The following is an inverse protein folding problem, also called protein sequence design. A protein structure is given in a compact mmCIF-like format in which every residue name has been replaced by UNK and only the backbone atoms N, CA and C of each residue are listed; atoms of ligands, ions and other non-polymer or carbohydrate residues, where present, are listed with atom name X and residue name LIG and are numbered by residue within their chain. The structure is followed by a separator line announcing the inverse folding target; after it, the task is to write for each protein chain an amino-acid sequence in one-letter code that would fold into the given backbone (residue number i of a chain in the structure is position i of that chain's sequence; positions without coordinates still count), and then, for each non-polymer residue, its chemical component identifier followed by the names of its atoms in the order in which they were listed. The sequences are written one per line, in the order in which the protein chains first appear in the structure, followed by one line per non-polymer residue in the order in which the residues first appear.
data_IF_597979401674
#
_entry.id   IF_597979401674
#
_cell.length_a   1.000
_cell.length_b   1.000
_cell.length_c   1.000
_cell.angle_alpha   90.00
_cell.angle_beta   90.00
_cell.angle_gamma   90.00
#
_symmetry.space_group_name_H-M   'P 1'
#
loop_
_entity.id
_entity.type
_entity.pdbx_description
1 polymer ?
#
# COMPACT_ATOMS: atom_id res chain seq x y z
N UNK A 1 7.99 20.02 -6.02
CA UNK A 1 8.27 19.50 -4.64
C UNK A 1 9.34 17.66 -5.16
N UNK A 2 10.20 17.40 -5.22
CA UNK A 2 10.99 16.04 -6.26
C UNK A 2 10.53 14.77 -5.02
N UNK A 3 9.38 14.49 -5.33
CA UNK A 3 8.60 13.29 -5.01
C UNK A 3 9.06 11.93 -6.00
N UNK A 4 9.62 11.11 -5.69
CA UNK A 4 10.10 10.38 -6.57
C UNK A 4 9.14 9.05 -7.22
N UNK A 5 8.11 9.10 -6.40
CA UNK A 5 7.03 7.86 -6.64
C UNK A 5 5.66 8.47 -6.55
N UNK A 6 4.33 8.40 -6.95
CA UNK A 6 3.02 8.16 -7.05
C UNK A 6 2.42 7.31 -7.42
N UNK A 7 1.64 6.81 -6.55
CA UNK A 7 0.86 5.68 -6.95
C UNK A 7 -0.85 5.98 -6.95
N UNK A 8 -0.98 5.21 -7.67
CA UNK A 8 -2.66 5.20 -8.02
C UNK A 8 -3.49 3.77 -7.83
N UNK A 9 -4.71 3.85 -7.04
CA UNK A 9 -5.51 2.21 -7.38
C UNK A 9 -5.68 2.00 -8.68
N UNK A 10 -6.26 0.68 -9.62
CA UNK A 10 -6.42 0.20 -10.09
C UNK A 10 -7.56 -0.06 -9.75
N UNK A 11 -8.74 -0.11 -9.75
CA UNK A 11 -10.11 -0.64 -8.75
C UNK A 11 -11.43 -1.32 -9.62
N UNK A 12 -12.30 -1.68 -8.60
CA UNK A 12 -14.01 -1.24 -9.82
C UNK A 12 -13.74 -3.30 -9.94
N UNK A 13 -13.23 -3.93 -9.68
CA UNK A 13 -13.36 -5.64 -10.09
C UNK A 13 -13.51 -5.80 -11.55
N UNK A 14 -13.16 -6.99 -11.69
CA UNK A 14 -13.65 -7.81 -13.22
C UNK A 14 -15.12 -8.08 -12.75
N UNK A 15 -15.38 -8.23 -14.02
CA UNK A 15 -16.73 -8.74 -14.33
C UNK A 15 -17.62 -7.80 -13.91
N UNK A 16 -17.27 -6.87 -13.74
CA UNK A 16 -18.03 -5.76 -12.93
C UNK A 16 -18.90 -4.82 -13.81
N UNK A 17 -18.70 -4.06 -15.14
CA UNK A 17 -18.39 -3.32 -15.99
C UNK A 17 -17.76 -1.96 -15.62
N UNK A 18 -17.32 -2.04 -14.21
CA UNK A 18 -17.07 -0.73 -13.80
C UNK A 18 -15.35 -0.68 -13.16
N UNK A 19 -14.69 -2.09 -13.56
CA UNK A 19 -13.39 -2.15 -13.13
C UNK A 19 -12.65 -0.79 -13.79
N UNK A 20 -10.81 -0.54 -13.61
CA UNK A 20 -10.31 0.37 -14.70
C UNK A 20 -10.08 0.37 -15.84
N UNK A 21 -10.19 -0.59 -16.06
CA UNK A 21 -10.08 -1.35 -17.79
C UNK A 21 -11.05 -0.27 -18.32
N UNK A 22 -12.13 0.14 -18.16
CA UNK A 22 -13.31 0.83 -18.61
C UNK A 22 -13.51 2.41 -18.01
N UNK A 23 -12.08 2.93 -17.28
CA UNK A 23 -12.04 4.35 -16.73
C UNK A 23 -11.82 5.17 -17.92
N UNK A 24 -11.34 4.62 -18.82
CA UNK A 24 -10.72 4.93 -19.87
C UNK A 24 -10.65 4.08 -21.28
N UNK A 25 -10.91 4.50 -22.55
CA UNK A 25 -11.18 3.38 -23.34
C UNK A 25 -10.51 2.46 -23.53
N UNK A 26 -10.26 1.40 -23.24
CA UNK A 26 -9.00 0.51 -23.78
C UNK A 26 -8.15 0.09 -22.55
N UNK A 27 -8.69 0.96 -21.48
CA UNK A 27 -7.77 0.67 -19.98
C UNK A 27 -6.54 2.15 -20.63
N UNK A 28 -6.77 2.82 -21.37
CA UNK A 28 -5.19 3.78 -21.52
C UNK A 28 -5.67 5.18 -20.62
N UNK A 29 -5.96 4.95 -18.92
CA UNK A 29 -5.74 5.41 -18.09
C UNK A 29 -4.28 4.91 -17.84
N UNK A 30 -3.81 4.09 -17.65
CA UNK A 30 -2.20 3.37 -17.48
C UNK A 30 -1.58 4.44 -18.60
N UNK A 31 -2.00 4.67 -19.49
CA UNK A 31 -0.93 5.01 -20.55
C UNK A 31 -0.92 6.67 -19.61
N UNK A 32 -2.06 7.23 -19.48
CA UNK A 32 -2.03 9.02 -19.33
C UNK A 32 -1.64 8.77 -17.60
N UNK A 33 -1.47 8.37 -16.79
CA UNK A 33 -0.80 7.87 -15.37
C UNK A 33 1.03 7.95 -15.60
N UNK A 34 1.09 7.26 -16.76
CA UNK A 34 2.36 6.85 -16.71
C UNK A 34 2.73 8.57 -17.60
N UNK A 35 2.22 8.61 -18.33
CA UNK A 35 2.70 10.23 -19.38
C UNK A 35 2.86 11.25 -18.35
N UNK A 36 1.72 11.10 -17.36
CA UNK A 36 1.85 12.54 -16.45
C UNK A 36 2.86 12.33 -15.52
N UNK A 37 3.20 11.02 -14.79
CA UNK A 37 4.45 10.66 -13.60
C UNK A 37 5.56 11.14 -14.34
N UNK A 38 5.78 10.61 -16.13
CA UNK A 38 7.07 11.31 -16.58
C UNK A 38 7.24 12.68 -16.67
N UNK A 39 6.12 13.00 -17.03
CA UNK A 39 6.30 14.40 -17.10
C UNK A 39 6.60 15.40 -15.50
N UNK A 40 6.21 14.42 -14.64
CA UNK A 40 6.69 15.09 -13.49
C UNK A 40 7.65 14.20 -12.45
N UNK A 41 8.45 13.67 -13.49
CA UNK A 41 9.73 13.15 -12.93
C UNK A 41 9.85 11.79 -12.13
N UNK A 42 8.64 11.69 -12.23
CA UNK A 42 8.06 10.51 -10.94
C UNK A 42 8.05 8.75 -12.01
N UNK A 43 8.24 7.91 -10.88
CA UNK A 43 8.18 6.20 -11.62
C UNK A 43 6.59 5.95 -10.63
N UNK A 44 5.95 5.75 -11.58
CA UNK A 44 3.85 5.51 -11.51
C UNK A 44 4.19 4.19 -10.81
N UNK A 45 3.48 3.90 -9.85
CA UNK A 45 2.96 2.70 -8.99
C UNK A 45 1.87 2.89 -8.99
N UNK A 46 1.09 1.30 -9.72
CA UNK A 46 -0.36 1.24 -9.36
C UNK A 46 -0.79 0.18 -8.23
N UNK A 47 -1.51 0.58 -7.34
CA UNK A 47 -2.05 -0.82 -6.57
C UNK A 47 -3.14 -1.34 -7.55
N UNK A 48 -2.61 -2.29 -8.08
CA UNK A 48 -3.74 -3.66 -8.52
C UNK A 48 -4.88 -4.01 -7.89
N UNK A 49 -5.62 -3.82 -7.38
CA UNK A 49 -6.84 -4.30 -5.99
C UNK A 49 -8.24 -4.57 -6.54
N UNK A 50 -8.05 -5.70 -7.53
CA UNK A 50 -9.15 -5.91 -8.29
C UNK A 50 -10.36 -7.18 -8.13
N UNK A 51 -9.72 -8.26 -7.23
CA UNK A 51 -10.36 -9.55 -6.77
C UNK A 51 -11.52 -9.29 -5.75
N UNK A 52 -11.05 -8.27 -4.54
CA UNK A 52 -12.26 -8.03 -3.66
C UNK A 52 -13.45 -7.94 -4.55
N UNK A 53 -13.41 -6.72 -5.29
CA UNK A 53 -14.47 -5.87 -5.76
C UNK A 53 -14.93 -6.81 -6.58
N UNK A 54 -14.33 -8.04 -7.27
CA UNK A 54 -14.90 -8.86 -8.85
C UNK A 54 -15.98 -9.67 -8.07
N UNK A 55 -16.85 -9.71 -9.45
CA UNK A 55 -18.18 -10.60 -9.28
C UNK A 55 -17.52 -11.95 -9.19
N UNK A 56 -18.29 -13.28 -8.31
CA UNK A 56 -19.29 -12.98 -7.91
C UNK A 56 -19.23 -12.20 -6.08
N UNK A 57 -18.31 -12.23 -6.24
CA UNK A 57 -17.63 -12.25 -4.52
C UNK A 57 -17.96 -10.83 -4.03
N UNK A 58 -17.56 -9.77 -4.99
CA UNK A 58 -17.34 -8.26 -4.68
C UNK A 58 -19.15 -8.27 -3.25
N UNK A 59 -20.36 -8.40 -3.64
CA UNK A 59 -21.50 -7.99 -2.58
C UNK A 59 -21.71 -8.68 -1.43
N UNK A 60 -20.54 -9.48 -1.26
CA UNK A 60 -20.40 -10.10 0.17
C UNK A 60 -19.45 -9.62 1.42
N UNK A 61 -20.32 -9.71 2.27
CA UNK A 61 -19.73 -8.67 3.27
C UNK A 61 -18.98 -9.10 4.08
N UNK A 62 -18.34 -10.50 4.13
CA UNK A 62 -17.62 -11.21 4.60
C UNK A 62 -16.17 -11.69 3.33
N UNK A 63 -15.31 -10.83 3.27
CA UNK A 63 -14.30 -10.53 2.58
C UNK A 63 -13.03 -11.69 2.27
N UNK A 64 -12.70 -12.21 3.38
CA UNK A 64 -12.16 -13.32 3.33
C UNK A 64 -12.77 -14.86 2.33
N UNK A 65 -14.49 -14.70 2.60
CA UNK A 65 -15.08 -15.44 1.63
C UNK A 65 -15.13 -15.21 0.04
N UNK A 66 -15.44 -13.86 0.03
CA UNK A 66 -15.75 -13.26 -1.16
C UNK A 66 -14.00 -13.41 -1.80
N UNK A 67 -13.15 -12.64 -1.62
CA UNK A 67 -12.10 -13.13 -1.85
C UNK A 67 -11.59 -14.52 -2.51
N UNK A 68 -11.89 -15.46 -1.54
CA UNK A 68 -11.30 -16.66 -1.95
C UNK A 68 -12.37 -17.37 -3.03
N UNK A 69 -14.39 -17.45 -2.77
CA UNK A 69 -14.54 -17.91 -3.93
C UNK A 69 -14.34 -17.30 -5.29
N UNK A 70 -13.78 -15.66 -5.39
CA UNK A 70 -13.52 -15.07 -6.73
C UNK A 70 -12.23 -15.73 -7.31
N UNK A 71 -11.41 -15.86 -6.79
CA UNK A 71 -9.75 -17.11 -6.55
C UNK A 71 -10.43 -18.31 -7.34
N UNK A 72 -11.33 -19.17 -6.59
CA UNK A 72 -11.90 -19.81 -7.04
C UNK A 72 -12.94 -20.21 -8.40
N UNK A 73 -13.74 -19.32 -8.89
CA UNK A 73 -14.56 -19.04 -9.89
C UNK A 73 -13.17 -18.60 -11.28
N UNK A 74 -13.78 -19.86 -12.26
CA UNK A 74 -12.97 -19.59 -12.95
C UNK A 74 -13.47 -18.67 -14.08
N UNK A 75 -14.65 -17.64 -14.56
CA UNK A 75 -14.94 -16.90 -15.30
C UNK A 75 -14.32 -15.23 -14.69
N UNK A 76 -14.44 -15.22 -13.16
CA UNK A 76 -13.71 -14.03 -12.55
C UNK A 76 -11.96 -14.45 -12.98
N UNK A 77 -11.50 -15.73 -12.54
CA UNK A 77 -10.15 -15.96 -13.04
C UNK A 77 -9.38 -15.70 -14.70
N UNK A 78 -10.42 -15.75 -15.46
CA UNK A 78 -10.09 -15.84 -16.57
C UNK A 78 -9.96 -13.93 -17.09
N UNK A 79 -10.76 -13.08 -16.35
CA UNK A 79 -11.33 -11.97 -17.07
C UNK A 79 -10.05 -11.51 -16.12
N UNK A 80 -9.82 -11.68 -14.90
CA UNK A 80 -8.91 -10.98 -13.83
C UNK A 80 -7.48 -11.54 -14.89
N UNK A 81 -6.96 -12.51 -15.49
CA UNK A 81 -5.79 -12.88 -16.08
C UNK A 81 -5.91 -11.46 -17.26
N UNK A 82 -7.30 -11.76 -18.09
CA UNK A 82 -7.13 -10.76 -18.90
C UNK A 82 -6.89 -9.41 -18.67
N UNK A 83 -7.26 -9.07 -17.54
CA UNK A 83 -7.30 -7.40 -16.85
C UNK A 83 -5.56 -7.56 -16.66
N UNK A 84 -4.91 -8.64 -16.06
CA UNK A 84 -3.41 -7.97 -15.83
C UNK A 84 -2.83 -8.13 -17.37
N UNK A 85 -3.21 -9.03 -18.24
CA UNK A 85 -2.65 -8.63 -19.25
C UNK A 85 -3.11 -7.51 -20.20
N UNK A 86 -3.91 -6.56 -19.83
CA UNK A 86 -4.38 -5.85 -20.04
C UNK A 86 -3.40 -4.45 -20.01
N UNK A 87 -3.19 -4.56 -17.97
CA UNK A 87 -2.19 -3.45 -17.68
C UNK A 87 -0.57 -3.87 -18.08
N UNK A 88 0.29 -4.96 -18.52
CA UNK A 88 1.05 -5.42 -19.02
C UNK A 88 1.52 -4.74 -20.58
N UNK A 89 0.05 -4.96 -21.88
CA UNK A 89 0.34 -4.32 -22.53
C UNK A 89 0.14 -2.49 -22.81
N UNK A 90 -0.58 -2.03 -21.89
CA UNK A 90 -0.27 -0.74 -21.58
C UNK A 90 0.71 -0.30 -21.34
N UNK A 91 1.15 -0.65 -19.84
CA UNK A 91 2.73 -0.58 -19.64
C UNK A 91 4.08 -0.85 -20.39
N UNK A 92 3.83 -1.79 -21.52
CA UNK A 92 4.79 -2.04 -22.53
C UNK A 92 5.09 -1.24 -23.37
N UNK A 93 3.76 0.52 -23.62
CA UNK A 93 4.47 1.07 -24.43
C UNK A 93 5.03 2.26 -23.95
N UNK A 94 5.42 2.03 -23.26
CA UNK A 94 6.36 2.62 -22.13
C UNK A 94 7.88 2.12 -21.79
N UNK A 95 8.53 1.46 -22.64
CA UNK A 95 9.44 0.35 -22.85
C UNK A 95 11.19 0.99 -21.83
N UNK A 96 11.04 1.83 -21.70
CA UNK A 96 12.18 3.20 -21.40
C UNK A 96 12.22 3.49 -19.39
N UNK A 97 10.64 3.25 -19.32
CA UNK A 97 10.35 3.55 -18.37
C UNK A 97 9.75 2.32 -17.29
N UNK A 98 10.04 2.88 -15.47
CA UNK A 98 10.30 2.14 -15.13
C UNK A 98 8.65 2.08 -14.51
N UNK A 99 7.76 1.23 -14.45
CA UNK A 99 6.71 1.29 -13.80
C UNK A 99 6.65 0.13 -12.71
N UNK A 100 5.83 0.36 -11.79
CA UNK A 100 5.72 -0.70 -10.87
C UNK A 100 3.97 -0.96 -10.47
N UNK A 101 3.75 -2.35 -10.62
CA UNK A 101 2.63 -2.81 -10.09
C UNK A 101 2.57 -3.34 -8.88
N UNK A 102 2.03 -3.01 -7.74
CA UNK A 102 1.83 -3.93 -6.38
C UNK A 102 0.73 -4.72 -6.54
N UNK A 103 0.53 -5.79 -7.35
CA UNK A 103 -0.20 -6.90 -6.86
C UNK A 103 -0.81 -7.64 -5.96
N UNK A 104 -2.35 -7.17 -6.42
CA UNK A 104 -3.59 -7.37 -5.31
C UNK A 104 -3.16 -7.30 -3.63
N UNK A 105 -3.10 -6.13 -2.86
CA UNK A 105 -2.98 -5.92 -1.97
C UNK A 105 -4.19 -6.91 -1.17
N UNK A 106 -4.34 -7.31 0.20
CA UNK A 106 -4.73 -8.22 0.78
C UNK A 106 -5.01 -9.32 0.43
N UNK A 107 -5.03 -9.36 -1.38
CA UNK A 107 -5.32 -11.01 -1.47
C UNK A 107 -4.05 -12.07 -1.14
N UNK A 108 -3.26 -11.51 -0.53
CA UNK A 108 -2.20 -12.64 -0.28
C UNK A 108 -2.47 -13.02 1.07
N UNK A 109 -2.78 -12.15 1.80
CA UNK A 109 -3.05 -12.01 3.24
C UNK A 109 -4.16 -13.56 3.63
N UNK A 110 -5.33 -13.43 2.76
CA UNK A 110 -6.34 -14.16 2.52
C UNK A 110 -5.95 -15.48 2.23
N UNK A 111 -4.63 -15.50 1.39
CA UNK A 111 -4.45 -16.01 0.93
C UNK A 111 -3.63 -17.23 1.92
N UNK A 112 -2.78 -16.71 2.39
CA UNK A 112 -2.03 -16.82 3.72
C UNK A 112 -3.07 -17.89 4.75
N UNK A 113 -3.79 -16.94 5.09
CA UNK A 113 -5.10 -17.55 6.17
C UNK A 113 -5.23 -19.10 5.53
N UNK A 114 -5.68 -19.09 4.25
CA UNK A 114 -6.35 -20.34 3.69
C UNK A 114 -5.26 -21.15 3.45
N UNK A 115 -3.96 -20.84 3.62
CA UNK A 115 -3.00 -21.92 3.18
C UNK A 115 -2.28 -23.10 4.32
N UNK A 116 -2.81 -24.14 4.22
CA UNK A 116 -2.20 -25.17 5.05
C UNK A 116 -0.80 -25.01 4.86
N UNK A 117 -0.80 -25.17 6.63
CA UNK A 117 0.79 -25.03 7.00
C UNK A 117 1.66 -24.43 6.56
N UNK A 118 1.26 -22.95 6.05
CA UNK A 118 1.60 -22.10 5.22
C UNK A 118 2.18 -22.17 3.99
N UNK A 119 2.18 -23.15 3.12
CA UNK A 119 1.87 -23.22 2.06
C UNK A 119 1.20 -22.77 0.47
N UNK A 120 1.37 -21.83 -0.22
CA UNK A 120 0.65 -21.01 -1.11
C UNK A 120 0.03 -22.09 -2.33
N UNK A 121 0.36 -23.27 -2.40
CA UNK A 121 0.51 -24.30 -3.48
C UNK A 121 -1.01 -25.09 -2.86
N UNK A 122 -1.13 -24.71 -2.02
CA UNK A 122 -2.29 -25.71 -0.96
C UNK A 122 -3.87 -24.73 -1.60
N UNK A 123 -3.88 -23.61 -1.87
CA UNK A 123 -4.58 -22.72 -2.00
C UNK A 123 -5.22 -22.35 -3.57
N UNK A 124 -6.29 -23.67 -3.58
CA UNK A 124 -6.95 -23.44 -4.98
C UNK A 124 -6.96 -21.82 -5.51
N UNK A 125 -7.05 -22.21 -6.84
CA UNK A 125 -7.36 -20.76 -7.85
C UNK A 125 -7.21 -21.75 -9.19
N UNK A 126 -8.50 -20.82 -9.78
CA UNK A 126 -9.21 -21.41 -10.84
C UNK A 126 -8.11 -20.73 -12.10
N UNK A 127 -7.84 -21.65 -13.25
CA UNK A 127 -7.20 -21.41 -14.63
C UNK A 127 -6.07 -21.60 -14.72
N UNK A 128 -5.39 -21.30 -12.81
CA UNK A 128 -3.65 -21.56 -13.03
C UNK A 128 -3.13 -22.39 -11.65
N UNK A 129 -4.19 -23.62 -10.70
CA UNK A 129 -4.27 -24.46 -10.06
C UNK A 129 -3.93 -23.87 -8.66
N UNK A 130 -3.23 -23.19 -8.27
CA UNK A 130 -2.82 -22.48 -7.00
C UNK A 130 -2.45 -20.98 -6.87
N UNK A 131 -2.19 -20.77 -5.54
CA UNK A 131 -1.79 -19.18 -5.35
C UNK A 131 -0.67 -19.03 -5.54
N UNK A 132 0.26 -20.08 -5.78
CA UNK A 132 1.83 -20.44 -5.89
C UNK A 132 1.38 -20.00 -7.79
N UNK A 133 0.77 -20.89 -8.19
CA UNK A 133 0.43 -21.03 -9.75
C UNK A 133 0.01 -19.01 -10.22
N UNK A 134 -0.64 -18.82 -9.36
CA UNK A 134 -1.33 -17.44 -10.16
C UNK A 134 0.20 -16.46 -9.64
N UNK A 135 0.82 -16.20 -8.65
CA UNK A 135 2.17 -15.79 -8.50
C UNK A 135 3.07 -16.13 -9.41
N UNK A 136 3.34 -17.38 -9.95
CA UNK A 136 3.96 -17.72 -11.23
C UNK A 136 3.96 -17.06 -12.62
N UNK A 137 2.35 -17.04 -12.81
CA UNK A 137 1.67 -16.11 -13.92
C UNK A 137 1.64 -15.33 -14.28
N UNK A 138 1.61 -14.49 -12.82
CA UNK A 138 1.87 -12.83 -13.36
C UNK A 138 3.43 -12.48 -13.79
N UNK A 139 4.35 -12.92 -12.85
CA UNK A 139 6.12 -13.50 -13.05
C UNK A 139 6.04 -12.82 -14.79
N UNK A 140 5.35 -14.83 -15.42
CA UNK A 140 6.08 -15.10 -16.78
C UNK A 140 5.06 -14.04 -17.30
N UNK A 141 4.09 -13.39 -17.08
CA UNK A 141 3.04 -12.43 -17.97
C UNK A 141 4.09 -11.24 -18.11
N UNK A 142 4.32 -10.53 -16.83
CA UNK A 142 5.09 -9.47 -16.94
C UNK A 142 6.70 -9.42 -17.81
N UNK A 143 7.65 -10.82 -18.02
CA UNK A 143 8.60 -10.79 -18.38
C UNK A 143 8.53 -11.31 -19.68
N UNK A 144 7.06 -11.74 -20.30
CA UNK A 144 6.74 -11.56 -21.85
C UNK A 144 6.58 -10.41 -22.72
N UNK A 145 5.76 -9.51 -21.82
CA UNK A 145 4.74 -8.56 -22.28
C UNK A 145 5.31 -7.26 -21.76
N UNK A 146 5.51 -6.94 -20.70
CA UNK A 146 6.00 -5.77 -20.00
C UNK A 146 7.58 -5.99 -19.11
N UNK A 147 8.85 -6.12 -19.48
CA UNK A 147 9.97 -6.27 -19.01
C UNK A 147 10.06 -5.01 -17.93
N UNK A 148 9.74 -3.78 -18.32
CA UNK A 148 9.89 -2.53 -17.51
C UNK A 148 9.10 -2.57 -16.66
N UNK A 149 8.28 -3.51 -16.21
CA UNK A 149 7.39 -3.27 -15.48
C UNK A 149 8.44 -4.05 -14.15
N UNK A 150 8.28 -3.41 -12.56
CA UNK A 150 8.69 -3.85 -11.35
C UNK A 150 7.70 -4.79 -10.46
N UNK A 151 7.50 -5.92 -10.20
CA UNK A 151 5.98 -6.66 -9.65
C UNK A 151 6.58 -6.44 -7.91
N UNK A 152 6.04 -5.87 -7.37
CA UNK A 152 5.49 -5.96 -6.01
C UNK A 152 4.16 -6.76 -5.65
N UNK A 153 5.16 -7.70 -4.33
CA UNK A 153 4.07 -8.79 -3.88
C UNK A 153 3.64 -7.88 -2.29
N UNK A 154 2.47 -7.87 -1.74
CA UNK A 154 2.21 -7.43 -0.56
C UNK A 154 2.37 -8.42 0.57
N UNK A 155 2.93 -8.00 1.51
CA UNK A 155 3.15 -8.76 2.62
C UNK A 155 2.80 -8.28 3.43
N UNK A 156 1.30 -8.02 4.03
CA UNK A 156 0.66 -7.63 5.00
C UNK A 156 0.73 -8.33 6.06
N UNK A 157 0.86 -7.42 7.83
CA UNK A 157 1.44 -8.37 8.80
C UNK A 157 0.38 -9.17 9.02
N UNK A 158 -1.23 -9.07 9.02
CA UNK A 158 -2.56 -9.37 9.94
C UNK A 158 -2.64 -10.25 8.83
N UNK A 159 -2.21 -10.97 7.47
CA UNK A 159 -2.01 -12.14 6.75
C UNK A 159 -1.05 -13.40 7.39
N UNK A 160 -0.42 -12.72 8.44
CA UNK A 160 0.01 -13.92 9.62
C UNK A 160 -1.10 -14.18 10.42
N UNK A 161 -1.77 -14.11 10.47
CA UNK A 161 -3.15 -13.87 11.48
C UNK A 161 -2.99 -12.75 12.65
N UNK A 162 -2.11 -12.30 13.01
CA UNK A 162 -2.01 -11.36 13.55
C UNK A 162 -1.63 -9.90 13.08
N UNK A 163 -2.49 -8.67 13.46
CA UNK A 163 -2.13 -7.37 13.49
C UNK A 163 -1.10 -7.00 14.29
N UNK A 164 0.39 -6.37 13.49
CA UNK A 164 1.27 -5.46 14.92
C UNK A 164 0.53 -4.64 15.75
N UNK A 165 0.03 -3.81 15.05
CA UNK A 165 -0.89 -2.88 15.70
C UNK A 165 -1.88 -2.95 17.04
N UNK A 166 -2.43 -3.73 16.08
CA UNK A 166 -4.05 -3.84 16.98
C UNK A 166 -3.62 -4.95 18.12
N UNK A 167 -2.76 -6.10 17.61
CA UNK A 167 -2.43 -7.39 18.63
C UNK A 167 -1.39 -7.43 19.79
N UNK A 168 -0.36 -6.03 19.89
CA UNK A 168 0.54 -5.95 20.70
C UNK A 168 1.64 -6.92 20.55
N UNK A 169 1.62 -7.58 19.83
CA UNK A 169 2.83 -9.06 19.57
C UNK A 169 3.76 -8.53 20.46
N UNK A 170 4.75 -9.71 21.46
CA UNK A 170 5.79 -9.44 22.15
C UNK A 170 7.18 -9.64 20.52
N UNK A 171 8.24 -8.96 20.99
CA UNK A 171 9.27 -9.16 20.37
C UNK A 171 9.98 -10.83 19.55
N UNK A 172 9.73 -11.14 20.58
CA UNK A 172 9.74 -12.88 19.39
C UNK A 172 8.43 -13.29 19.51
N UNK A 173 7.15 -12.72 19.35
CA UNK A 173 6.19 -13.51 18.38
C UNK A 173 6.34 -12.33 17.16
N UNK A 174 6.87 -11.29 17.32
CA UNK A 174 6.86 -10.19 16.03
C UNK A 174 8.07 -11.08 15.17
N UNK A 175 9.45 -11.37 15.93
CA UNK A 175 10.19 -12.12 15.14
C UNK A 175 9.56 -13.21 14.33
N UNK A 176 8.65 -14.30 15.31
CA UNK A 176 8.15 -15.38 14.60
C UNK A 176 6.82 -15.06 13.24
N UNK A 177 6.28 -14.06 13.47
CA UNK A 177 5.22 -13.65 12.45
C UNK A 177 6.21 -13.25 11.28
N UNK A 178 7.62 -12.33 11.57
CA UNK A 178 7.98 -11.64 10.35
C UNK A 178 9.02 -13.34 9.44
N UNK A 179 8.93 -14.14 10.19
CA UNK A 179 10.06 -15.37 9.54
C UNK A 179 9.00 -16.43 8.90
N UNK A 180 7.65 -15.94 9.39
CA UNK A 180 6.31 -16.72 9.00
C UNK A 180 5.60 -16.07 7.37
N UNK A 181 5.39 -15.20 7.46
CA UNK A 181 5.65 -14.06 6.51
C UNK A 181 6.43 -14.23 5.53
N UNK A 182 7.84 -14.43 5.47
CA UNK A 182 8.83 -14.61 4.76
C UNK A 182 9.03 -16.26 4.43
N UNK A 183 8.54 -17.34 4.86
CA UNK A 183 8.02 -18.47 4.68
C UNK A 183 7.25 -18.70 3.84
N UNK A 184 6.10 -18.48 4.06
CA UNK A 184 4.63 -17.68 2.91
C UNK A 184 5.23 -16.96 1.37
N UNK A 185 5.96 -16.13 1.52
CA UNK A 185 6.42 -15.93 0.27
C UNK A 185 7.03 -16.94 -0.57
N UNK A 186 8.29 -17.14 0.40
CA UNK A 186 8.94 -18.47 -0.03
C UNK A 186 8.03 -19.50 -0.76
N UNK A 187 6.95 -19.81 -0.65
CA UNK A 187 6.42 -21.18 -1.01
C UNK A 187 5.70 -20.71 -2.21
N UNK A 188 5.22 -19.26 -3.01
CA UNK A 188 4.66 -19.49 -3.98
C UNK A 188 5.81 -19.62 -5.42
N UNK A 189 7.10 -19.95 -4.60
CA UNK A 189 7.69 -20.20 -5.73
C UNK A 189 8.04 -19.32 -7.02
N UNK A 190 8.29 -17.83 -6.84
CA UNK A 190 7.71 -16.91 -7.79
C UNK A 190 8.74 -15.96 -7.30
N UNK A 191 9.65 -15.04 -8.07
CA UNK A 191 9.68 -13.99 -7.77
C UNK A 191 9.61 -12.22 -8.20
N UNK A 192 9.52 -11.76 -6.74
CA UNK A 192 8.60 -10.40 -7.16
C UNK A 192 9.97 -9.62 -6.94
N UNK A 193 10.12 -8.49 -7.67
CA UNK A 193 11.35 -7.63 -7.77
C UNK A 193 11.30 -6.53 -6.13
N UNK A 194 10.19 -6.65 -5.63
CA UNK A 194 10.12 -5.95 -3.92
C UNK A 194 8.82 -6.23 -3.48
N UNK A 195 9.07 -6.25 -2.04
CA UNK A 195 7.54 -6.46 -1.31
C UNK A 195 7.03 -4.91 -1.13
N UNK A 196 5.74 -5.12 -0.51
CA UNK A 196 5.17 -3.81 -0.30
C UNK A 196 4.42 -4.29 1.20
N UNK A 197 4.65 -3.75 2.53
CA UNK A 197 3.72 -4.11 3.22
C UNK A 197 3.07 -2.19 3.86
N UNK A 198 2.45 -2.68 4.74
CA UNK A 198 1.02 -1.59 4.93
C UNK A 198 1.30 -1.37 6.62
N UNK A 199 1.51 0.30 6.89
CA UNK A 199 1.03 1.02 8.31
C UNK A 199 -0.40 0.66 8.74
N UNK A 200 -0.69 1.78 7.53
CA UNK A 200 -1.75 2.60 8.18
C UNK A 200 -2.66 2.79 6.79
N UNK A 201 -4.20 2.76 6.27
CA UNK A 201 -4.83 3.25 5.27
C UNK A 201 -5.68 4.28 6.02
N UNK A 202 -5.39 4.64 6.96
CA UNK A 202 -6.45 5.83 7.35
C UNK A 202 -5.77 6.50 8.50
N UNK A 203 -5.73 7.64 8.37
CA UNK A 203 -5.26 8.61 9.62
C UNK A 203 -6.33 8.21 11.27
N UNK A 204 -5.00 8.36 11.65
CA UNK A 204 -5.85 7.78 13.48
C UNK A 204 -7.09 8.89 13.60
N UNK A 205 -6.60 9.80 13.60
CA UNK A 205 -8.10 10.76 13.59
C UNK A 205 -9.16 10.31 12.98
N UNK A 206 -9.40 10.11 11.66
CA UNK A 206 -10.41 9.04 10.72
C UNK A 206 -10.51 7.82 11.33
N UNK A 207 -9.96 7.22 12.03
CA UNK A 207 -10.30 5.82 12.57
C UNK A 207 -11.42 5.72 13.94
N UNK A 208 -10.71 7.36 14.72
CA UNK A 208 -11.28 7.47 15.83
C UNK A 208 -12.97 8.10 15.74
N UNK A 209 -13.39 9.18 14.70
CA UNK A 209 -14.07 9.77 14.17
C UNK A 209 -15.22 9.20 13.43
N UNK A 210 -14.79 8.05 12.90
CA UNK A 210 -15.50 7.47 11.47
C UNK A 210 -15.77 6.14 11.83
N UNK A 211 -14.83 5.21 12.78
CA UNK A 211 -14.40 3.77 13.13
C UNK A 211 -15.13 3.96 14.20
N UNK A 212 -15.13 4.83 15.22
CA UNK A 212 -15.19 4.42 16.52
C UNK A 212 -14.36 4.13 17.09
N UNK A 213 -13.10 3.71 16.66
CA UNK A 213 -11.83 3.11 16.93
C UNK A 213 -11.13 3.66 18.12
N UNK A 214 -10.93 3.56 19.65
CA UNK A 214 -9.97 4.14 20.95
C UNK A 214 -8.45 4.09 20.46
N UNK A 215 -7.55 4.69 21.30
CA UNK A 215 -6.42 5.82 21.75
C UNK A 215 -5.59 4.50 20.89
N UNK A 216 -5.92 3.61 20.91
CA UNK A 216 -4.81 2.28 19.84
C UNK A 216 -5.06 2.60 18.04
N UNK A 217 -5.66 3.34 17.88
CA UNK A 217 -5.51 4.32 16.35
C UNK A 217 -3.78 4.87 16.74
N UNK A 218 -3.26 5.31 17.40
CA UNK A 218 -1.91 6.57 17.28
C UNK A 218 -1.17 5.49 17.90
N UNK A 219 0.04 5.52 17.06
CA UNK A 219 0.82 4.93 17.30
C UNK A 219 1.95 5.18 18.08
N UNK A 220 2.84 4.32 18.82
CA UNK A 220 3.73 4.70 19.78
C UNK A 220 5.12 3.79 19.30
N UNK A 221 5.91 4.53 20.43
CA UNK A 221 7.64 4.20 20.47
C UNK A 221 7.30 2.20 19.97
N UNK A 222 6.69 1.58 21.01
CA UNK A 222 6.25 0.18 20.45
C UNK A 222 6.03 -0.51 19.53
N UNK A 223 4.73 0.15 18.86
CA UNK A 223 4.45 -0.02 17.50
C UNK A 223 5.28 0.33 16.04
N UNK A 224 6.13 1.37 16.60
CA UNK A 224 7.83 1.07 15.57
C UNK A 224 8.45 0.40 16.12
N UNK A 225 8.80 0.15 17.00
CA UNK A 225 10.03 -0.94 17.37
C UNK A 225 9.27 -2.29 16.62
N UNK A 226 8.13 -2.56 16.65
CA UNK A 226 7.64 -3.62 16.25
C UNK A 226 7.62 -3.78 14.87
N UNK A 227 7.18 -2.70 14.18
CA UNK A 227 7.53 -3.00 12.44
C UNK A 227 8.92 -2.52 12.52
N UNK A 228 10.02 -2.12 12.52
CA UNK A 228 10.93 -1.79 12.52
C UNK A 228 11.43 -3.54 12.60
N UNK A 229 11.60 -4.43 13.60
CA UNK A 229 11.57 -5.31 14.07
C UNK A 229 11.01 -6.52 12.96
N UNK A 230 10.01 -6.61 12.70
CA UNK A 230 8.74 -7.52 11.69
C UNK A 230 9.48 -6.99 9.85
N UNK A 231 10.05 -5.67 9.46
CA UNK A 231 10.82 -5.48 8.64
C UNK A 231 12.06 -6.12 8.37
N UNK A 232 12.91 -5.51 9.29
CA UNK A 232 14.09 -6.57 9.39
C UNK A 232 14.15 -8.24 9.48
N UNK A 233 12.98 -8.79 9.87
CA UNK A 233 12.78 -10.31 9.81
C UNK A 233 12.80 -11.26 8.35
N UNK A 234 11.64 -10.22 8.42
CA UNK A 234 11.51 -10.34 6.77
C UNK A 234 12.12 -10.42 5.34
N UNK A 235 12.07 -8.96 5.85
CA UNK A 235 13.72 -8.49 4.05
C UNK A 235 14.56 -9.42 4.49
N UNK A 236 15.13 -9.81 5.47
CA UNK A 236 15.98 -10.68 5.57
C UNK A 236 16.03 -12.08 5.19
N UNK A 237 14.99 -13.15 5.61
CA UNK A 237 14.66 -14.32 5.49
C UNK A 237 14.06 -13.91 4.11
N UNK A 238 13.35 -13.25 3.66
CA UNK A 238 12.47 -13.27 2.14
C UNK A 238 13.46 -12.89 1.31
N UNK A 239 14.80 -12.11 1.71
CA UNK A 239 15.62 -11.96 0.51
C UNK A 239 14.89 -11.04 -0.49
N UNK A 240 13.90 -9.87 0.21
CA UNK A 240 13.43 -8.53 -0.39
C UNK A 240 13.39 -7.59 0.10
N UNK A 241 13.33 -6.63 -0.85
CA UNK A 241 13.58 -4.61 -0.10
C UNK A 241 12.19 -4.40 -0.06
N UNK A 242 11.99 -3.77 1.15
CA UNK A 242 10.63 -3.43 1.77
C UNK A 242 9.92 -2.26 1.39
N UNK A 243 8.98 -1.80 0.47
CA UNK A 243 7.99 -0.49 0.57
C UNK A 243 7.41 -0.42 1.47
N UNK A 244 7.12 0.46 2.01
CA UNK A 244 6.39 0.64 3.17
C UNK A 244 4.81 1.56 2.58
N UNK A 245 4.12 1.12 2.73
CA UNK A 245 2.99 1.22 1.52
C UNK A 245 1.92 0.67 2.40
N UNK A 246 0.44 1.68 2.95
CA UNK A 246 0.24 2.87 2.82
C UNK A 246 0.56 3.39 4.07
N UNK A 247 0.76 4.62 3.86
CA UNK A 247 0.45 5.74 5.11
C UNK A 247 0.14 7.03 5.08
N UNK A 248 -0.72 6.67 6.50
CA UNK A 248 -1.94 8.27 5.91
C UNK A 248 -1.42 10.00 5.90
N UNK A 249 -1.55 11.02 5.79
CA UNK A 249 -1.03 12.01 5.61
C UNK A 249 -1.10 13.18 6.71
N UNK A 250 -2.20 12.66 7.44
CA UNK A 250 -2.39 13.89 8.98
C UNK A 250 -1.02 13.98 9.44
N UNK A 251 -1.34 14.78 10.78
CA UNK A 251 -0.50 15.09 11.28
C UNK A 251 -0.94 15.83 12.65
N UNK A 252 -0.29 15.85 13.62
CA UNK A 252 -1.05 16.76 14.61
C UNK A 252 -0.20 18.10 15.34
N UNK A 253 0.53 18.75 14.52
CA UNK A 253 0.90 19.94 14.65
C UNK A 253 -0.54 21.20 13.87
N UNK A 254 -1.09 21.02 12.57
CA UNK A 254 -1.25 21.81 12.26
C UNK A 254 -2.69 22.47 12.13
N UNK A 255 -3.34 23.58 12.14
CA UNK A 255 -4.80 23.58 12.90
C UNK A 255 -5.73 22.70 11.76
N UNK A 256 -5.31 23.33 10.15
CA UNK A 256 -6.37 22.58 9.40
C UNK A 256 -6.57 21.15 9.60
N UNK A 257 -6.06 20.26 10.67
CA UNK A 257 -5.90 19.02 11.53
C UNK A 257 -7.24 18.97 12.33
N UNK A 258 -8.54 19.37 12.07
CA UNK A 258 -9.80 19.26 12.83
C UNK A 258 -10.39 18.43 12.84
N UNK A 259 -9.87 17.04 12.28
CA UNK A 259 -10.75 15.75 12.60
C UNK A 259 -12.19 15.93 11.86
N UNK A 260 -11.94 16.56 10.91
CA UNK A 260 -13.05 16.50 10.16
C UNK A 260 -12.82 16.07 8.62
N UNK A 261 -14.30 15.28 7.60
CA UNK A 261 -13.77 14.99 6.88
C UNK A 261 -12.76 15.49 5.79
N UNK A 262 -11.66 14.86 5.77
CA UNK A 262 -10.34 15.15 4.70
C UNK A 262 -9.21 15.98 5.25
N UNK A 263 -9.58 15.66 6.74
CA UNK A 263 -8.82 16.75 7.74
C UNK A 263 -8.26 16.05 9.00
N UNK A 264 -8.17 14.79 8.90
CA UNK A 264 -7.58 14.16 10.21
C UNK A 264 -6.17 14.02 10.82
N UNK A 265 -5.90 14.33 11.92
CA UNK A 265 -4.81 13.86 12.58
C UNK A 265 -4.18 12.47 12.67
N UNK A 266 -2.86 12.97 12.60
CA UNK A 266 -2.35 11.26 12.31
C UNK A 266 -0.70 11.76 13.35
N UNK A 267 -0.47 10.69 12.98
CA UNK A 267 1.53 10.89 13.60
C UNK A 267 2.66 10.15 12.71
N UNK A 268 2.23 9.72 11.66
CA UNK A 268 2.80 8.64 10.83
C UNK A 268 4.08 9.38 10.09
N UNK A 269 3.32 10.87 9.64
CA UNK A 269 4.19 11.86 9.17
C UNK A 269 5.22 12.43 9.40
N UNK A 270 4.97 12.52 10.97
CA UNK A 270 5.64 13.64 11.86
C UNK A 270 6.74 12.87 12.33
N UNK A 271 6.54 11.13 12.50
CA UNK A 271 7.60 10.33 12.96
C UNK A 271 8.01 10.14 11.64
N UNK A 272 8.24 9.75 10.89
CA UNK A 272 8.87 9.53 9.50
C UNK A 272 10.10 10.36 9.19
N UNK A 273 9.45 11.85 9.21
CA UNK A 273 9.67 13.06 8.06
C UNK A 273 10.20 14.60 9.58
N UNK A 274 9.79 14.58 10.79
CA UNK A 274 9.89 15.87 11.17
C UNK A 274 11.01 15.44 12.59
N UNK A 275 11.03 15.68 13.70
CA UNK A 275 12.67 16.08 14.81
C UNK A 275 12.73 14.42 14.82
N UNK A 276 14.08 13.91 14.50
CA UNK A 276 14.93 13.23 14.59
C UNK A 276 14.11 12.03 13.12
N UNK A 277 13.16 12.15 12.40
CA UNK A 277 13.06 11.43 11.18
C UNK A 277 14.64 10.47 10.71
N UNK A 278 15.57 11.56 10.52
CA UNK A 278 16.62 10.93 9.45
C UNK A 278 17.68 9.59 10.47
N UNK A 279 17.34 9.73 11.97
CA UNK A 279 18.00 8.74 12.24
C UNK A 279 16.94 7.53 12.18
N UNK A 280 16.18 7.16 12.10
CA UNK A 280 14.24 6.74 12.31
C UNK A 280 14.69 5.82 10.42
N UNK A 281 14.81 6.64 9.82
CA UNK A 281 14.66 6.57 8.20
C UNK A 281 16.19 5.61 8.01
N UNK A 282 17.42 6.10 8.62
CA UNK A 282 18.44 5.05 8.68
C UNK A 282 17.89 3.64 9.29
N UNK A 283 17.61 3.46 10.17
CA UNK A 283 17.72 2.41 10.94
C UNK A 283 16.49 2.02 10.00
N UNK A 284 15.47 2.29 9.36
CA UNK A 284 14.18 1.55 8.72
C UNK A 284 14.90 0.95 7.33
N UNK A 285 16.01 1.87 6.77
CA UNK A 285 16.72 1.70 5.47
C UNK A 285 17.38 0.11 6.18
N UNK A 286 19.17 0.24 7.13
CA UNK A 286 19.03 -0.44 7.30
C UNK A 286 18.09 -2.20 7.74
N UNK A 287 17.31 -2.04 7.99
CA UNK A 287 16.40 -3.16 7.85
C UNK A 287 15.78 -3.63 6.86
N UNK A 288 15.65 -3.03 6.07
CA UNK A 288 15.23 -3.29 4.54
C UNK A 288 13.97 -2.31 3.62
N UNK A 289 13.70 -1.44 4.49
CA UNK A 289 12.54 -0.88 3.31
C UNK A 289 13.54 0.38 2.66
N UNK A 290 12.93 0.54 1.45
CA UNK A 290 13.86 1.63 0.78
C UNK A 290 12.88 2.33 -0.05
N UNK A 291 11.38 2.22 0.32
CA UNK A 291 10.61 3.65 -0.43
C UNK A 291 9.74 3.60 1.26
N UNK A 292 9.16 4.75 1.20
CA UNK A 292 7.41 5.24 2.09
C UNK A 292 6.83 5.57 1.16
N UNK A 293 5.47 4.77 0.80
CA UNK A 293 4.50 5.78 -0.23
C UNK A 293 3.29 6.68 1.03
N UNK A 294 3.16 7.54 0.73
CA UNK A 294 2.02 8.29 1.60
C UNK A 294 0.56 8.63 -0.03
N UNK A 295 -0.28 8.62 1.42
CA UNK A 295 -1.83 9.19 0.77
C UNK A 295 -2.38 8.15 1.42
N UNK A 296 -3.98 8.26 1.34
CA UNK A 296 -4.74 7.61 1.98
C UNK A 296 -5.68 6.36 1.56
N UNK A 297 -5.61 5.38 1.79
CA UNK A 297 -6.72 4.05 1.51
C UNK A 297 -8.49 4.19 1.06
N UNK A 298 -8.60 5.30 1.70
CA UNK A 298 -9.89 5.59 1.41
C UNK A 298 -10.66 7.02 0.81
N UNK A 299 -11.67 7.20 0.12
CA UNK A 299 -12.35 8.84 0.34
C UNK A 299 -12.56 9.26 1.96
N UNK A 300 -12.25 10.98 1.66
CA UNK A 300 -12.45 11.44 3.18
C UNK A 300 -11.40 10.96 3.92
N UNK A 301 -10.13 10.55 3.71
CA UNK A 301 -8.74 10.70 4.62
C UNK A 301 -7.71 11.94 4.00
N UNK A 302 -6.88 12.42 4.72
CA UNK A 302 -5.93 13.89 4.36
C UNK A 302 -5.59 13.27 3.09
N UNK A 303 -5.24 14.51 2.74
CA UNK A 303 -4.34 15.05 1.56
C UNK A 303 -3.41 16.18 1.48
N UNK A 304 -2.10 15.50 1.56
CA UNK A 304 -1.53 16.70 1.02
C UNK A 304 -1.47 17.57 -0.36
N UNK A 305 -3.16 17.92 -0.41
CA UNK A 305 -3.48 18.59 -1.07
C UNK A 305 -4.48 19.15 -0.95
N UNK A 306 -5.08 20.20 -2.12
CA UNK A 306 -6.28 20.77 -1.06
C UNK A 306 -7.27 20.15 -2.21
N UNK A 307 -7.68 18.66 -1.49
CA UNK A 307 -8.91 17.62 -2.35
C UNK A 307 -10.17 18.00 -2.25
N UNK A 308 -10.08 18.71 -0.67
CA UNK A 308 -11.72 18.90 -0.23
C UNK A 308 -12.24 20.67 -1.17
N UNK A 309 -11.09 21.28 -1.54
CA UNK A 309 -11.77 22.91 -1.84
C UNK A 309 -12.65 23.74 -0.81
N UNK A 310 -12.89 23.02 0.49
CA UNK A 310 -13.72 23.65 1.41
C UNK A 310 -13.36 25.42 1.91
N UNK A 311 -12.36 25.63 1.45
CA UNK A 311 -11.33 26.80 2.62
C UNK A 311 -10.79 26.29 4.26
N UNK A 312 -10.75 25.04 4.17
CA UNK A 312 -10.12 25.03 5.27
C UNK A 312 -9.30 25.31 6.15
N UNK A 313 -8.79 25.96 6.37
CA UNK A 313 -6.71 26.20 6.50
C UNK A 313 -6.16 26.26 7.81
N UNK A 314 -6.93 27.14 8.42
CA UNK A 314 -6.89 27.48 10.39
C UNK A 314 -8.26 28.22 11.71
N UNK A 315 -8.96 26.68 11.11
CA UNK A 315 -9.78 26.99 12.19
C UNK A 315 -9.40 26.51 13.72
N UNK A 316 -10.65 26.87 14.97
CA UNK A 316 -10.06 26.43 16.41
C UNK A 316 -9.00 25.78 16.29
N UNK A 317 -7.84 25.49 17.04
CA UNK A 317 -7.24 24.49 17.63
C UNK A 317 -7.86 23.26 18.41
N UNK A 318 -8.02 21.76 18.05
CA UNK A 318 -7.85 20.94 18.64
C UNK A 318 -6.95 19.87 19.29
N UNK A 319 -6.55 19.18 20.28
CA UNK A 319 -5.80 18.47 20.63
C UNK A 319 -4.77 19.23 20.65
N UNK A 320 -4.39 20.69 20.59
CA UNK A 320 -3.36 20.89 20.52
C UNK A 320 -2.24 21.11 19.61
N UNK A 321 -3.04 21.35 18.39
CA UNK A 321 -3.00 21.74 16.86
C UNK A 321 -2.72 23.03 16.65
N UNK A 322 -1.63 23.96 17.30
CA UNK A 322 -1.75 25.24 17.46
C UNK A 322 -1.06 26.15 16.41
N UNK A 323 -0.29 25.36 15.48
CA UNK A 323 0.29 25.69 14.73
C UNK A 323 -0.18 25.99 13.58
N UNK A 324 0.52 27.75 12.98
CA UNK A 324 -0.46 27.83 11.20
C UNK A 324 -0.35 26.98 10.35
N UNK A 325 -1.37 26.70 9.65
CA UNK A 325 -0.54 25.92 8.68
C UNK A 325 0.12 26.61 7.02
N UNK A 326 0.65 26.01 6.71
CA UNK A 326 1.55 26.87 5.75
C UNK A 326 0.99 26.76 4.33
N UNK A 327 0.01 26.41 4.32
CA UNK A 327 -0.86 25.97 2.75
C UNK A 327 -2.54 25.83 3.24
N UNK A 328 -3.07 25.80 1.85
CA UNK A 328 -4.61 25.25 2.04
C UNK A 328 -4.60 23.94 1.96
N UNK A 329 -3.63 23.35 1.38
CA UNK A 329 -3.51 21.92 1.37
C UNK A 329 -4.26 21.21 2.41
N UNK A 330 -4.55 20.14 2.25
CA UNK A 330 -6.13 19.68 3.79
C UNK A 330 -5.08 19.28 4.71
N UNK A 331 -3.73 18.30 4.74
CA UNK A 331 -2.94 18.65 5.86
C UNK A 331 -1.75 19.72 6.43
N UNK A 332 -2.56 20.89 5.91
CA UNK A 332 -2.06 22.20 6.50
C UNK A 332 -0.44 22.57 5.31
N UNK A 333 -0.20 21.28 4.59
CA UNK A 333 0.70 21.81 3.90
C UNK A 333 2.19 21.19 4.78
N UNK A 334 1.81 20.27 5.91
CA UNK A 334 2.49 19.71 6.48
C UNK A 334 3.77 18.75 5.79
N UNK A 335 2.84 17.76 5.18
CA UNK A 335 4.01 16.82 4.71
C UNK A 335 4.61 17.31 3.40
N UNK A 336 4.63 18.16 3.01
CA UNK A 336 5.17 18.73 1.56
C UNK A 336 6.06 19.59 2.20
N UNK A 337 6.19 20.57 3.01
CA UNK A 337 7.68 20.96 3.93
C UNK A 337 8.69 19.86 4.40
N UNK A 338 7.77 18.95 5.23
CA UNK A 338 9.09 17.73 5.59
C UNK A 338 9.84 17.18 4.57
N UNK A 339 9.16 17.07 3.35
CA UNK A 339 9.32 15.84 2.43
C UNK A 339 10.31 16.95 1.54
N UNK A 340 10.44 18.32 1.26
CA UNK A 340 10.95 19.46 0.93
C UNK A 340 12.62 18.88 1.57
N UNK A 341 12.29 19.25 3.46
CA UNK A 341 13.96 19.18 4.17
C UNK A 341 14.74 17.58 3.81
N UNK A 342 13.54 16.85 3.54
CA UNK A 342 14.18 15.16 3.41
C UNK A 342 14.79 15.56 2.09
N UNK A 343 13.90 16.23 0.90
CA UNK A 343 15.01 16.10 -0.67
C UNK A 343 16.06 17.01 -0.79
N UNK A 344 16.05 17.97 0.20
CA UNK A 344 17.62 18.94 0.33
C UNK A 344 18.65 17.91 0.50
N UNK A 345 18.67 16.57 1.71
CA UNK A 345 19.68 15.88 1.74
C UNK A 345 19.24 14.43 2.00
N UNK A 346 18.95 13.73 0.95
CA UNK A 346 18.23 12.83 1.07
C UNK A 346 18.71 11.70 1.74
N UNK A 347 18.28 10.42 2.46
CA UNK A 347 19.42 9.45 2.88
C UNK A 347 19.47 8.63 1.53
N UNK A 348 21.25 8.11 1.77
CA UNK A 348 21.14 7.33 0.80
C UNK A 348 21.21 5.60 1.44
N UNK A 349 20.51 5.25 0.53
CA UNK A 349 20.65 3.71 1.06
C UNK A 349 21.54 2.98 0.92
N UNK A 350 21.72 1.65 1.77
CA UNK A 350 22.90 0.90 2.40
C UNK A 350 22.92 0.03 0.83
#
# INVERSE_FOLDING_TARGET
MPLRFRYQYLAGGVNTGGGWATWNPGGTFVDRYVGESAKAGMIPVFSYYMIRQSLPGRDDSDEPRAVLSNLRNSSTMGAWLDDVRLFMKRAAHFPRRTIVLQVEPDMWGYGEHAAKHGDAATVPVARVGTLAGLARAVVRMRSKLAPNVLLGYHASDWGTGVDLTVNDPSSKQTDALAAKAARFYRSLKAHFDVTFTDWSDRDAGFKQAIYGAGPEAWWNAADNARWLRFIRGYSAAARQRVVVWQIPLGNTLMRAMNNTWGHYQDNHVQWLLGKHGRARLGALANAGAIAFLFGGGADGTTCACDARGDGVTNPPPINGNTRSSYSADDDGGYFRHEARAYYARPLRLP
#
